data_IF_876095276542
#
_entry.id   IF_876095276542
#
_cell.length_a   1.000
_cell.length_b   1.000
_cell.length_c   1.000
_cell.angle_alpha   90.00
_cell.angle_beta   90.00
_cell.angle_gamma   90.00
#
_symmetry.space_group_name_H-M   'P 1'
#
loop_
_entity.id
_entity.type
_entity.pdbx_description
1 polymer ?
#
# COMPACT_ATOMS: atom_id res chain seq x y z
N UNK A 1 9.33 15.48 -4.07
CA UNK A 1 8.96 15.51 -3.10
C UNK A 1 8.19 14.28 -2.64
N UNK A 2 8.04 14.00 -1.61
CA UNK A 2 7.75 12.47 -1.15
C UNK A 2 6.11 12.71 -0.01
N UNK A 3 5.54 11.45 -0.37
CA UNK A 3 3.96 11.76 0.11
C UNK A 3 4.16 10.56 1.05
N UNK A 4 4.07 10.29 2.00
CA UNK A 4 3.23 8.94 2.47
C UNK A 4 1.90 9.25 2.89
N UNK A 5 1.49 7.86 2.61
CA UNK A 5 -0.02 7.33 2.42
C UNK A 5 -0.23 6.71 3.24
N UNK A 6 -1.19 6.52 4.53
CA UNK A 6 -1.92 5.48 5.32
C UNK A 6 -2.50 4.82 4.85
N UNK A 7 -2.72 3.25 4.41
CA UNK A 7 -3.77 3.08 3.39
C UNK A 7 -3.86 1.62 4.34
N UNK A 8 -5.26 1.01 3.96
CA UNK A 8 -6.45 -0.07 5.03
C UNK A 8 -7.51 -0.59 3.61
N UNK A 9 -7.91 -1.50 4.11
CA UNK A 9 -8.89 -1.92 3.37
C UNK A 9 -10.27 -1.41 4.38
N UNK A 10 -11.08 -1.23 3.88
CA UNK A 10 -12.55 -0.66 4.62
C UNK A 10 -13.43 -2.04 4.77
N UNK A 11 -13.02 -2.78 3.86
CA UNK A 11 -13.88 -4.04 3.90
C UNK A 11 -13.21 -4.73 4.84
N UNK A 12 -12.43 -4.40 5.58
CA UNK A 12 -11.59 -5.62 6.39
C UNK A 12 -10.83 -4.80 7.44
N UNK A 13 -11.25 -4.16 8.10
CA UNK A 13 -10.74 -2.91 9.40
C UNK A 13 -9.86 -4.18 10.40
N UNK A 14 -9.89 -5.50 10.20
CA UNK A 14 -9.00 -6.20 10.78
C UNK A 14 -7.63 -6.44 10.56
N UNK A 15 -7.46 -6.21 9.21
CA UNK A 15 -6.07 -6.31 8.42
C UNK A 15 -5.01 -4.96 9.42
N UNK A 16 -5.85 -3.82 9.46
CA UNK A 16 -5.07 -2.76 9.92
C UNK A 16 -4.34 -2.27 8.97
N UNK A 17 -3.58 -1.04 8.97
CA UNK A 17 -3.14 -0.09 8.01
C UNK A 17 -1.59 -0.63 7.33
N UNK A 18 -1.04 -0.21 6.64
CA UNK A 18 0.31 0.21 5.95
C UNK A 18 0.51 1.73 5.75
N UNK A 19 1.28 2.21 5.91
CA UNK A 19 2.37 3.50 5.40
C UNK A 19 2.93 3.29 4.14
N UNK A 20 2.26 3.82 2.99
CA UNK A 20 3.48 3.39 2.07
C UNK A 20 3.47 4.71 1.21
N UNK A 21 4.94 5.12 1.20
CA UNK A 21 5.53 6.29 0.36
C UNK A 21 4.93 6.45 -0.78
N UNK A 22 4.52 7.57 -1.54
CA UNK A 22 4.77 8.27 -2.80
C UNK A 22 5.45 8.90 -3.22
N UNK A 23 6.16 8.98 -4.43
CA UNK A 23 6.14 7.51 -5.07
C UNK A 23 6.91 6.54 -4.15
N UNK A 24 6.40 5.34 -4.63
CA UNK A 24 7.16 4.56 -3.72
C UNK A 24 8.81 3.77 -4.53
N UNK A 25 9.66 4.13 -3.83
CA UNK A 25 10.97 3.54 -4.02
C UNK A 25 11.16 2.66 -4.79
N UNK A 26 12.17 2.26 -5.40
CA UNK A 26 12.60 0.82 -6.62
C UNK A 26 12.73 -0.21 -5.78
N UNK A 27 13.66 -0.04 -4.51
CA UNK A 27 14.13 -0.24 -3.99
C UNK A 27 13.37 -1.55 -2.78
N UNK A 28 11.96 -0.61 -2.82
CA UNK A 28 11.31 -0.78 -1.63
C UNK A 28 9.82 -1.40 -2.30
N UNK A 29 9.49 -1.53 -3.92
CA UNK A 29 8.57 -1.58 -4.41
C UNK A 29 8.42 -2.74 -4.28
N UNK A 30 8.98 -3.83 -4.39
CA UNK A 30 8.22 -5.40 -3.91
C UNK A 30 7.68 -5.70 -2.49
N UNK A 31 7.94 -4.60 -1.33
CA UNK A 31 8.10 -4.38 0.09
C UNK A 31 6.79 -3.88 -0.08
N UNK A 32 6.74 -3.07 -0.62
CA UNK A 32 5.41 -1.87 -0.62
C UNK A 32 4.05 -2.80 -1.05
N UNK A 33 4.54 -3.74 -2.46
CA UNK A 33 3.85 -4.50 -2.92
C UNK A 33 3.39 -5.48 -2.23
N UNK A 34 3.71 -5.98 -1.64
CA UNK A 34 3.27 -7.51 -0.45
C UNK A 34 2.39 -6.77 0.69
N UNK A 35 2.83 -5.51 1.39
CA UNK A 35 2.26 -5.01 2.41
C UNK A 35 0.68 -4.74 1.66
N UNK A 36 0.51 -4.62 0.63
CA UNK A 36 -0.51 -3.62 -0.47
C UNK A 36 -1.44 -5.11 -0.64
N UNK A 37 -0.70 -6.22 -1.16
CA UNK A 37 -1.65 -7.62 -1.09
C UNK A 37 -1.92 -8.38 0.14
N UNK A 38 -1.02 -7.37 1.02
CA UNK A 38 -1.90 -8.28 2.82
C UNK A 38 -3.06 -7.71 2.96
N UNK A 39 -3.22 -6.84 2.79
CA UNK A 39 -4.61 -5.96 2.81
C UNK A 39 -5.56 -6.05 1.80
N UNK A 40 -5.00 -6.59 0.53
CA UNK A 40 -5.93 -7.02 -0.44
C UNK A 40 -6.49 -5.80 -1.08
N UNK A 41 -5.83 -4.53 -1.06
CA UNK A 41 -5.57 -3.56 -1.67
C UNK A 41 -4.65 -3.46 -2.75
N UNK A 42 -3.91 -4.49 -3.28
CA UNK A 42 -2.58 -3.84 -4.27
C UNK A 42 -3.58 -3.72 -6.03
N UNK A 43 -4.31 -4.26 -5.88
CA UNK A 43 -5.37 -4.07 -6.90
C UNK A 43 -5.41 -2.59 -7.57
N UNK A 44 -5.73 -2.16 -6.57
CA UNK A 44 -6.55 -0.54 -6.66
C UNK A 44 -5.27 0.44 -6.66
N UNK A 45 -4.34 0.16 -6.41
CA UNK A 45 -3.05 0.81 -6.40
C UNK A 45 -2.31 1.11 -8.02
N UNK A 46 -2.67 -0.69 -8.25
CA UNK A 46 -1.44 -0.21 -9.70
C UNK A 46 -2.95 -0.15 -10.96
N UNK A 47 -4.38 0.36 -10.48
CA UNK A 47 -5.27 0.30 -11.64
C UNK A 47 -5.36 1.64 -11.98
N UNK A 48 -4.58 2.59 -11.94
CA UNK A 48 -4.57 3.73 -12.19
C UNK A 48 -3.16 4.28 -13.87
#
# INVERSE_FOLDING_TARGET
MMIQAVLGNPHHPEYGVATIPFPIPRDQYTYCMELLAALEIGDAVKAD
#
